data_IF_569719506118
#
_entry.id   IF_569719506118
#
_cell.length_a   1.000
_cell.length_b   1.000
_cell.length_c   1.000
_cell.angle_alpha   90.00
_cell.angle_beta   90.00
_cell.angle_gamma   90.00
#
_symmetry.space_group_name_H-M   'P 1'
#
loop_
_entity.id
_entity.type
_entity.pdbx_description
1 polymer ?
#
# COMPACT_ATOMS: atom_id res chain seq x y z
N UNK A 1 7.29 24.09 11.53
CA UNK A 1 6.78 23.73 10.77
C UNK A 1 5.39 23.59 10.14
N UNK A 2 4.68 22.20 10.06
CA UNK A 2 3.71 22.04 9.77
C UNK A 2 2.63 22.98 10.37
N UNK A 3 2.93 23.62 11.54
CA UNK A 3 2.00 24.70 12.02
C UNK A 3 2.33 26.05 11.50
N UNK A 4 3.22 26.38 10.78
CA UNK A 4 3.90 27.52 10.46
C UNK A 4 3.59 27.53 9.38
N UNK A 5 3.18 26.30 8.24
CA UNK A 5 3.00 26.28 6.67
C UNK A 5 2.11 25.53 6.43
N UNK A 6 0.40 25.74 7.41
CA UNK A 6 -0.46 24.54 6.83
C UNK A 6 -0.42 24.30 5.68
N UNK A 7 -0.81 24.99 4.79
CA UNK A 7 -1.23 24.99 2.83
C UNK A 7 0.28 23.98 2.65
N UNK A 8 1.35 24.50 2.78
CA UNK A 8 2.32 24.19 2.36
C UNK A 8 3.00 22.53 2.98
N UNK A 9 2.92 22.64 3.76
CA UNK A 9 2.76 21.36 4.98
C UNK A 9 1.71 20.10 4.62
N UNK A 10 0.93 20.70 3.57
CA UNK A 10 -0.50 19.69 3.51
C UNK A 10 0.04 19.05 1.74
N UNK A 11 0.26 20.41 0.52
CA UNK A 11 1.17 20.20 -0.73
C UNK A 11 2.11 19.18 -0.05
N UNK A 12 3.32 19.19 0.56
CA UNK A 12 4.41 18.41 0.86
C UNK A 12 4.44 17.40 1.14
N UNK A 13 3.17 16.62 2.08
CA UNK A 13 2.59 15.36 2.50
C UNK A 13 1.98 14.87 1.40
N UNK A 14 1.32 15.66 0.15
CA UNK A 14 0.80 14.84 -0.86
C UNK A 14 1.94 14.43 -2.01
N UNK A 15 3.08 15.23 -1.84
CA UNK A 15 4.28 14.96 -3.13
C UNK A 15 4.70 14.32 -2.70
N UNK A 16 5.18 14.11 -1.31
CA UNK A 16 6.50 13.41 -0.81
C UNK A 16 6.20 12.04 -0.26
N UNK A 17 4.26 11.96 -0.21
CA UNK A 17 4.27 10.10 0.16
C UNK A 17 3.94 9.61 -1.31
N UNK A 18 4.62 10.23 -2.63
CA UNK A 18 4.58 9.57 -3.63
C UNK A 18 6.19 8.86 -3.26
N UNK A 19 6.24 7.73 -3.62
CA UNK A 19 7.50 7.00 -3.68
C UNK A 19 8.54 7.72 -4.93
N UNK A 20 9.42 8.27 -4.47
CA UNK A 20 10.40 8.87 -5.55
C UNK A 20 11.16 7.51 -6.68
N UNK A 21 11.46 6.46 -6.44
CA UNK A 21 11.14 5.50 -7.19
C UNK A 21 10.17 4.43 -7.39
N UNK A 22 10.19 3.34 -8.68
CA UNK A 22 9.40 1.84 -8.44
C UNK A 22 9.80 0.96 -7.50
N UNK A 23 10.80 0.92 -6.89
CA UNK A 23 10.84 0.12 -5.77
C UNK A 23 10.29 -0.79 -5.17
N UNK A 24 9.32 0.16 -4.57
CA UNK A 24 8.39 -0.38 -3.35
C UNK A 24 7.00 -1.16 -4.31
N UNK A 25 7.27 -0.66 -5.63
CA UNK A 25 6.05 -2.10 -6.44
C UNK A 25 6.67 -2.71 -6.62
N UNK A 26 8.39 -2.53 -7.30
CA UNK A 26 8.89 -3.48 -7.84
C UNK A 26 9.02 -4.68 -6.85
N UNK A 27 8.89 -4.91 -5.34
CA UNK A 27 9.02 -5.05 -4.55
C UNK A 27 7.61 -6.13 -4.16
N UNK A 28 6.75 -4.76 -4.17
CA UNK A 28 5.31 -5.43 -4.04
C UNK A 28 5.26 -6.63 -5.28
N UNK A 29 5.27 -6.55 -6.75
CA UNK A 29 5.35 -7.66 -7.73
C UNK A 29 6.25 -8.78 -7.61
N UNK A 30 7.33 -8.49 -6.69
CA UNK A 30 7.96 -9.75 -6.78
C UNK A 30 8.44 -10.33 -6.04
N UNK A 31 7.38 -10.03 -4.21
CA UNK A 31 6.69 -10.79 -3.47
C UNK A 31 5.57 -11.31 -4.10
N UNK A 32 4.45 -10.71 -4.79
CA UNK A 32 3.81 -11.23 -5.39
C UNK A 32 3.68 -12.54 -6.66
N UNK A 33 4.93 -12.46 -7.41
CA UNK A 33 5.53 -13.49 -7.97
C UNK A 33 5.79 -14.55 -7.00
N UNK A 34 6.37 -14.46 -6.03
CA UNK A 34 6.79 -15.74 -5.10
C UNK A 34 5.26 -16.52 -4.59
N UNK A 35 4.04 -15.21 -4.07
CA UNK A 35 2.92 -15.42 -3.66
C UNK A 35 2.15 -16.85 -5.13
N UNK A 36 2.01 -16.31 -5.92
CA UNK A 36 1.61 -16.90 -7.06
C UNK A 36 2.60 -18.18 -7.90
N UNK A 37 3.56 -18.46 -7.94
CA UNK A 37 4.98 -19.25 -7.43
C UNK A 37 4.60 -21.00 -6.42
N UNK A 38 4.50 -20.45 -5.75
CA UNK A 38 4.49 -21.13 -4.55
C UNK A 38 2.61 -22.00 -4.17
N UNK A 39 1.68 -20.66 -4.34
CA UNK A 39 -0.05 -21.36 -4.62
C UNK A 39 -0.26 -22.10 -6.65
N UNK A 40 0.82 -23.37 -6.33
CA UNK A 40 0.41 -24.37 -7.63
C UNK A 40 -0.99 -24.48 -7.85
N UNK A 41 -1.76 -24.34 -6.96
CA UNK A 41 -3.13 -24.89 -7.37
C UNK A 41 -4.27 -23.71 -6.97
N UNK A 42 -4.85 -23.42 -8.28
CA UNK A 42 -5.71 -22.68 -8.97
C UNK A 42 -6.37 -21.41 -8.16
N UNK A 43 -5.57 -20.46 -7.86
CA UNK A 43 -5.67 -19.23 -7.14
C UNK A 43 -5.86 -17.87 -7.76
N UNK A 44 -7.35 -17.81 -7.93
CA UNK A 44 -7.65 -16.52 -8.59
C UNK A 44 -6.84 -15.23 -8.49
N UNK A 45 -6.68 -14.21 -9.23
CA UNK A 45 -6.25 -13.21 -9.63
C UNK A 45 -6.43 -12.45 -8.61
N UNK A 46 -7.66 -12.03 -8.49
CA UNK A 46 -8.35 -11.44 -7.27
C UNK A 46 -8.24 -11.75 -5.83
N UNK A 47 -8.24 -13.15 -5.51
CA UNK A 47 -7.41 -13.72 -4.37
C UNK A 47 -5.78 -13.42 -3.97
N UNK A 48 -5.60 -13.39 -4.69
CA UNK A 48 -4.12 -13.32 -4.41
C UNK A 48 -3.89 -11.70 -4.28
N UNK A 49 -4.88 -10.54 -5.21
CA UNK A 49 -4.81 -9.28 -4.89
C UNK A 49 -5.31 -8.81 -3.41
N UNK A 50 -6.39 -9.49 -3.05
CA UNK A 50 -6.91 -9.38 -1.36
C UNK A 50 -6.09 -9.99 -0.23
N UNK A 51 -5.23 -11.23 -0.77
CA UNK A 51 -4.74 -11.88 0.37
C UNK A 51 -2.98 -10.77 0.15
N UNK A 52 -2.71 -10.41 -0.45
CA UNK A 52 -1.25 -9.21 -0.43
C UNK A 52 -1.94 -7.90 0.11
N UNK A 53 -3.68 -7.37 0.12
CA UNK A 53 -3.83 -5.99 0.47
C UNK A 53 -4.42 -6.57 2.33
N UNK A 54 -4.90 -7.60 2.26
CA UNK A 54 -5.01 -7.89 3.53
C UNK A 54 -3.59 -8.27 4.50
N UNK A 55 -2.54 -8.77 3.82
CA UNK A 55 -1.01 -8.83 4.50
C UNK A 55 -0.74 -7.58 4.93
N UNK A 56 -0.79 -6.58 3.96
CA UNK A 56 -0.38 -5.34 3.64
C UNK A 56 -0.82 -4.68 5.34
N UNK A 57 -2.09 -4.90 4.78
CA UNK A 57 -3.08 -4.00 6.16
C UNK A 57 -3.05 -4.58 7.68
N UNK A 58 -3.08 -5.84 7.89
CA UNK A 58 -2.33 -6.66 8.79
C UNK A 58 -1.52 -5.96 9.40
N UNK A 59 0.11 -5.46 8.06
CA UNK A 59 1.72 -5.09 9.08
C UNK A 59 1.41 -3.59 9.13
N UNK A 60 0.24 -3.08 8.87
CA UNK A 60 -0.02 -1.65 8.63
C UNK A 60 -1.47 -1.18 8.91
N UNK A 61 -1.59 -1.46 10.59
CA UNK A 61 -3.77 -0.83 10.94
C UNK A 61 -3.76 1.01 10.94
N UNK A 62 -2.65 1.50 10.80
CA UNK A 62 -2.84 2.74 10.72
C UNK A 62 -3.11 3.57 8.99
N UNK A 63 -2.71 2.60 8.29
CA UNK A 63 -3.18 2.42 6.77
C UNK A 63 -4.52 1.87 6.57
N UNK A 64 -4.89 0.60 7.43
CA UNK A 64 -6.17 -0.06 7.26
C UNK A 64 -7.29 0.63 7.58
N UNK A 65 -6.91 1.70 8.41
CA UNK A 65 -8.05 2.68 8.69
C UNK A 65 -8.30 3.75 8.33
N UNK A 66 -7.20 4.18 7.71
CA UNK A 66 -7.17 5.51 6.80
C UNK A 66 -7.89 5.23 5.53
N UNK A 67 -7.82 3.83 4.99
CA UNK A 67 -7.94 3.42 3.64
C UNK A 67 -9.61 2.95 3.93
N UNK A 68 -9.81 2.01 4.82
CA UNK A 68 -10.93 1.17 4.41
C UNK A 68 -12.20 1.96 5.88
N UNK A 69 -11.78 2.39 7.18
CA UNK A 69 -13.03 2.86 8.25
C UNK A 69 -12.96 4.10 8.27
N UNK A 70 -11.94 5.22 7.46
CA UNK A 70 -12.91 6.43 7.02
C UNK A 70 -13.59 6.67 6.27
N UNK A 71 -15.01 7.04 6.34
CA UNK A 71 -15.53 7.77 5.23
C UNK A 71 -15.57 9.10 5.04
N UNK A 72 -15.41 9.45 3.35
CA UNK A 72 -15.14 10.38 2.57
C UNK A 72 -16.44 11.20 3.41
#
# INVERSE_FOLDING_TARGET
>A
HASEFPVVACMARDFLAIPATSVSVERLFSNSRHLCRDTRSSMQASTITEVMCTKKWLEDPDLFYEVILKPQ
#
